data_IF_093611034041
#
_entry.id   IF_093611034041
#
_cell.length_a   1.000
_cell.length_b   1.000
_cell.length_c   1.000
_cell.angle_alpha   90.00
_cell.angle_beta   90.00
_cell.angle_gamma   90.00
#
_symmetry.space_group_name_H-M   'P 1'
#
loop_
_entity.id
_entity.type
_entity.pdbx_description
1 polymer ?
#
# COMPACT_ATOMS: atom_id res chain seq x y z
N UNK A 1 14.78 -0.91 -5.80
CA UNK A 1 13.63 -2.41 -6.38
C UNK A 1 12.06 -1.12 -6.05
N UNK A 2 11.22 -1.81 -6.80
CA UNK A 2 9.79 -0.99 -6.95
C UNK A 2 9.13 -2.44 -5.98
N UNK A 3 8.20 -1.62 -5.73
CA UNK A 3 7.31 -2.07 -4.64
C UNK A 3 5.58 -1.75 -5.40
N UNK A 4 4.89 -2.54 -4.89
CA UNK A 4 3.15 -2.29 -5.03
C UNK A 4 2.89 -1.79 -3.89
N UNK A 5 1.87 -0.89 -4.11
CA UNK A 5 1.07 -0.52 -2.66
C UNK A 5 -0.60 -0.97 -2.99
N UNK A 6 -1.10 -1.58 -2.23
CA UNK A 6 -2.32 -1.97 -2.43
C UNK A 6 -2.74 -1.16 -0.88
N UNK A 7 -4.06 -0.80 -1.33
CA UNK A 7 -5.26 0.18 -0.20
C UNK A 7 -6.29 -0.31 -0.33
N UNK A 8 -6.54 -1.00 0.83
CA UNK A 8 -7.87 -1.61 1.51
C UNK A 8 -9.02 -0.62 2.46
N UNK A 9 -9.96 -1.16 1.77
CA UNK A 9 -11.05 -0.08 3.28
C UNK A 9 -11.61 -0.85 4.33
N UNK A 10 -12.53 -0.44 5.03
CA UNK A 10 -12.93 -1.83 6.06
C UNK A 10 -13.71 -2.73 5.56
N UNK A 11 -13.87 -2.85 4.63
CA UNK A 11 -14.81 -3.92 4.18
C UNK A 11 -13.74 -5.13 3.03
N UNK A 12 -12.16 -4.80 3.96
CA UNK A 12 -11.29 -5.41 2.50
C UNK A 12 -11.33 -5.08 1.36
N UNK A 13 -11.90 -4.59 0.39
CA UNK A 13 -11.84 -3.97 -0.70
C UNK A 13 -11.15 -2.76 -1.42
N UNK A 14 -10.47 -3.54 -2.50
CA UNK A 14 -9.11 -2.52 -2.80
C UNK A 14 -9.95 -1.30 -3.57
N UNK A 15 -8.87 -0.32 -2.82
CA UNK A 15 -9.44 1.12 -3.31
C UNK A 15 -8.54 1.43 -4.64
N UNK A 16 -7.60 1.21 -4.20
CA UNK A 16 -6.42 1.90 -5.09
C UNK A 16 -5.46 0.75 -5.18
N UNK A 17 -4.26 0.67 -6.12
CA UNK A 17 -2.69 0.31 -6.41
C UNK A 17 -2.14 1.16 -6.96
N UNK A 18 -0.68 1.45 -6.38
CA UNK A 18 0.16 2.13 -7.17
C UNK A 18 1.56 1.11 -6.74
N UNK A 19 2.39 1.82 -7.69
CA UNK A 19 3.88 1.20 -7.64
C UNK A 19 4.67 2.26 -7.99
N UNK A 20 5.87 1.97 -6.76
CA UNK A 20 7.02 2.87 -6.59
C UNK A 20 8.23 2.77 -6.22
N UNK A 21 9.35 3.20 -6.40
CA UNK A 21 10.13 2.76 -5.45
C UNK A 21 10.50 2.82 -4.40
N UNK A 22 11.02 1.47 -3.78
CA UNK A 22 11.72 1.69 -2.45
C UNK A 22 11.77 2.51 -1.96
N UNK A 23 12.48 3.85 -2.54
CA UNK A 23 12.93 5.18 -1.78
C UNK A 23 11.60 6.15 -1.10
N UNK A 24 10.44 5.29 -1.77
CA UNK A 24 9.08 6.73 -1.84
C UNK A 24 8.54 6.19 -1.05
N UNK A 25 8.69 5.27 0.05
CA UNK A 25 7.67 4.16 0.17
C UNK A 25 6.67 5.30 1.29
N UNK A 26 7.83 5.61 2.16
CA UNK A 26 6.76 6.27 3.36
C UNK A 26 5.82 7.78 2.72
N UNK A 27 6.48 8.34 1.73
CA UNK A 27 5.20 9.32 0.56
C UNK A 27 4.55 8.65 0.23
N UNK A 28 4.54 7.47 -0.12
CA UNK A 28 3.21 6.43 -1.06
C UNK A 28 2.22 6.17 0.09
N UNK A 29 2.82 5.57 1.29
CA UNK A 29 2.25 5.57 2.66
C UNK A 29 1.12 6.48 3.00
N UNK A 30 2.26 7.78 3.13
CA UNK A 30 1.28 8.98 3.72
C UNK A 30 0.36 9.29 2.82
N UNK A 31 0.41 9.09 1.11
CA UNK A 31 -0.71 9.70 0.76
C UNK A 31 -1.93 8.96 0.50
N UNK A 32 -1.41 7.54 0.37
CA UNK A 32 -3.08 7.06 0.57
C UNK A 32 -3.81 7.15 1.61
N UNK A 33 -2.93 6.79 2.50
CA UNK A 33 -3.68 7.03 4.07
C UNK A 33 -4.38 8.60 4.50
N UNK A 34 -3.91 9.04 3.30
CA UNK A 34 -4.88 10.75 2.98
C UNK A 34 -5.95 10.73 2.79
N UNK A 35 -6.33 9.44 2.24
CA UNK A 35 -7.91 8.93 1.83
C UNK A 35 -8.54 8.14 2.94
N UNK A 36 -9.48 8.96 3.57
CA UNK A 36 -10.17 8.79 4.58
C UNK A 36 -10.62 7.01 4.83
N UNK A 37 -11.17 6.59 3.49
CA UNK A 37 -11.58 5.46 3.17
C UNK A 37 -10.73 4.02 3.58
N UNK A 38 -9.53 4.49 3.46
CA UNK A 38 -8.41 3.85 3.28
C UNK A 38 -8.00 2.83 4.76
N UNK A 39 -8.30 1.81 5.07
CA UNK A 39 -8.32 1.12 6.45
C UNK A 39 -6.70 1.05 6.62
N UNK A 40 -6.20 0.35 5.55
CA UNK A 40 -4.68 -0.82 5.43
C UNK A 40 -4.27 -1.00 4.27
N UNK A 41 -3.01 -0.96 4.55
CA UNK A 41 -2.40 -1.01 3.08
C UNK A 41 -1.62 -2.33 3.33
N UNK A 42 -1.68 -3.36 1.89
CA UNK A 42 -0.62 -4.67 1.58
C UNK A 42 0.94 -3.64 0.80
N UNK A 43 2.03 -3.90 1.20
CA UNK A 43 2.94 -3.93 0.54
C UNK A 43 3.47 -4.96 -0.25
N UNK A 44 3.75 -4.93 -1.61
CA UNK A 44 4.24 -6.48 -2.00
C UNK A 44 5.40 -5.85 -2.75
N UNK A 45 6.60 -7.03 -3.15
CA UNK A 45 7.08 -6.72 -3.68
C UNK A 45 6.94 -6.96 -5.27
N UNK A 46 7.82 -5.98 -6.53
CA UNK A 46 7.52 -6.32 -7.52
C UNK A 46 7.91 -7.09 -8.78
N UNK A 47 8.49 -8.16 -8.04
CA UNK A 47 8.41 -9.45 -8.25
C UNK A 47 7.56 -10.60 -7.80
N UNK A 48 7.35 -11.36 -8.89
CA UNK A 48 6.04 -11.77 -8.46
C UNK A 48 5.69 -12.81 -7.05
N UNK A 49 4.63 -12.30 -6.61
CA UNK A 49 4.27 -12.90 -5.31
C UNK A 49 4.54 -12.97 -4.13
N UNK A 50 5.45 -11.89 -4.05
CA UNK A 50 6.17 -11.96 -2.63
C UNK A 50 5.54 -10.61 -1.83
N UNK A 51 4.71 -11.32 -1.00
CA UNK A 51 4.39 -10.49 -0.13
C UNK A 51 5.18 -9.34 1.03
N UNK A 52 5.46 -8.37 1.59
CA UNK A 52 6.37 -8.04 2.19
C UNK A 52 5.24 -7.51 3.73
N UNK A 53 4.61 -7.16 3.52
CA UNK A 53 4.27 -6.59 4.92
C UNK A 53 2.93 -6.27 4.64
N UNK A 54 2.05 -6.09 6.02
CA UNK A 54 0.70 -5.07 6.01
C UNK A 54 1.39 -3.58 6.84
N UNK A 55 0.34 -2.59 6.49
CA UNK A 55 0.18 -1.54 6.96
C UNK A 55 -1.15 -0.92 7.41
N UNK A 56 -1.31 -1.38 8.86
CA UNK A 56 -2.33 -0.05 9.74
C UNK A 56 -2.18 1.27 9.68
N UNK A 57 -3.31 1.42 9.78
CA UNK A 57 -3.46 3.29 10.00
C UNK A 57 -3.21 3.69 11.19
N UNK A 58 -2.58 4.41 11.65
CA UNK A 58 -1.95 4.94 13.26
C UNK A 58 -3.12 5.39 13.91
#
# INVERSE_FOLDING_TARGET
PLLSLRAYDARDMMVLADVLPGTELESGIAQLFAIKRVAYLHVHYAKPGCYACRVDRA
#
